data_IF_871405066066
#
_entry.id   IF_871405066066
#
_cell.length_a   1.000
_cell.length_b   1.000
_cell.length_c   1.000
_cell.angle_alpha   90.00
_cell.angle_beta   90.00
_cell.angle_gamma   90.00
#
_symmetry.space_group_name_H-M   'P 1'
#
loop_
_entity.id
_entity.type
_entity.pdbx_description
1 polymer ?
#
# COMPACT_ATOMS: atom_id res chain seq x y z
N UNK A 1 -16.86 8.72 11.29
CA UNK A 1 -16.64 9.90 12.67
C UNK A 1 -14.96 9.51 12.53
N UNK A 2 -14.23 10.82 12.21
CA UNK A 2 -12.82 10.32 12.25
C UNK A 2 -12.35 10.14 13.83
N UNK A 3 -11.70 8.45 14.14
CA UNK A 3 -11.15 7.99 15.22
C UNK A 3 -10.43 8.94 15.90
N UNK A 4 -10.49 9.97 16.78
CA UNK A 4 -9.58 10.93 17.44
C UNK A 4 -8.58 10.45 18.54
N UNK A 5 -7.79 10.03 17.75
CA UNK A 5 -6.84 8.65 18.05
C UNK A 5 -5.57 9.46 19.31
N UNK A 6 -5.90 10.52 19.26
CA UNK A 6 -4.97 11.47 20.38
C UNK A 6 -5.64 11.61 22.02
N UNK A 7 -5.62 10.27 22.46
CA UNK A 7 -5.43 10.00 23.94
C UNK A 7 -4.58 11.11 24.92
N UNK A 8 -5.14 11.94 25.15
CA UNK A 8 -4.34 12.76 26.02
C UNK A 8 -4.55 12.49 27.44
N UNK A 9 -5.41 11.76 27.77
CA UNK A 9 -5.53 11.29 29.23
C UNK A 9 -4.07 11.63 30.01
N UNK A 10 -2.86 10.75 29.51
CA UNK A 10 -1.68 11.00 30.80
C UNK A 10 -1.34 12.31 30.76
N UNK A 11 -0.85 13.09 29.55
CA UNK A 11 -0.78 14.17 29.27
C UNK A 11 -1.29 15.16 30.49
N UNK A 12 -2.76 15.20 30.53
CA UNK A 12 -3.43 15.81 30.92
C UNK A 12 -3.18 15.84 32.86
N UNK A 13 -3.54 14.70 33.06
CA UNK A 13 -2.91 14.01 34.46
C UNK A 13 -1.22 14.33 34.63
N UNK A 14 -0.68 14.58 33.99
CA UNK A 14 0.81 15.18 34.28
C UNK A 14 0.43 16.70 34.39
N UNK A 15 -0.07 17.18 33.75
CA UNK A 15 -0.08 18.61 34.10
C UNK A 15 -0.97 19.03 35.13
N UNK A 16 -2.17 18.67 35.58
CA UNK A 16 -3.13 18.46 36.49
C UNK A 16 -1.84 18.40 37.84
N UNK A 17 -0.95 16.97 37.99
CA UNK A 17 -0.28 16.88 39.20
C UNK A 17 0.69 18.00 39.24
N UNK A 18 1.07 18.19 38.13
CA UNK A 18 2.62 19.22 38.22
C UNK A 18 1.57 20.48 38.65
N UNK A 19 0.97 21.50 38.09
CA UNK A 19 -0.05 22.20 38.34
C UNK A 19 -0.53 22.22 40.15
N UNK A 20 -1.09 21.26 40.21
CA UNK A 20 -1.19 20.70 42.25
C UNK A 20 0.08 21.33 42.97
N UNK A 21 1.36 20.24 42.48
CA UNK A 21 2.18 20.25 43.28
C UNK A 21 2.86 21.98 43.27
N UNK A 22 3.14 22.85 42.26
CA UNK A 22 3.31 24.09 42.24
C UNK A 22 2.73 24.64 42.97
N UNK A 23 1.20 24.66 43.07
CA UNK A 23 0.35 25.33 44.02
C UNK A 23 0.86 25.51 45.35
N UNK A 24 1.44 23.91 45.95
CA UNK A 24 2.02 23.69 47.31
C UNK A 24 2.48 23.99 47.78
N UNK A 25 3.92 24.02 46.53
CA UNK A 25 4.95 24.27 46.69
C UNK A 25 5.25 26.03 46.78
N UNK A 26 4.49 26.81 46.44
CA UNK A 26 4.65 28.11 46.41
C UNK A 26 3.99 28.84 47.91
N UNK A 27 2.76 27.97 48.40
CA UNK A 27 2.56 28.31 49.46
C UNK A 27 3.27 27.83 50.50
N UNK A 28 4.01 26.89 50.74
CA UNK A 28 5.30 26.33 51.69
C UNK A 28 6.66 27.73 51.51
N UNK A 29 6.85 27.95 50.35
CA UNK A 29 7.49 29.04 50.61
C UNK A 29 7.03 30.58 50.89
N UNK A 30 5.76 30.47 50.77
CA UNK A 30 5.25 31.91 51.69
C UNK A 30 4.61 31.51 52.80
N UNK A 31 5.60 30.48 53.85
CA UNK A 31 4.98 29.88 55.00
C UNK A 31 3.50 29.98 55.41
N UNK A 32 2.97 29.49 54.31
CA UNK A 32 0.96 29.66 54.88
C UNK A 32 0.42 28.66 54.37
N UNK A 33 1.20 27.54 54.44
CA UNK A 33 1.13 25.74 53.93
C UNK A 33 0.49 25.49 55.51
N UNK A 34 -1.20 24.82 55.22
CA UNK A 34 -1.38 24.15 56.93
C UNK A 34 -0.55 23.44 57.39
N UNK A 35 -0.25 22.17 56.23
CA UNK A 35 0.16 20.88 57.07
C UNK A 35 2.21 21.27 57.18
N UNK A 36 2.62 20.98 56.12
CA UNK A 36 4.08 21.02 55.80
C UNK A 36 4.50 22.36 56.06
N UNK A 37 5.95 22.17 56.83
CA UNK A 37 6.63 23.36 56.93
C UNK A 37 7.46 23.79 56.07
N UNK A 38 8.54 22.43 55.70
CA UNK A 38 9.70 22.10 54.95
C UNK A 38 9.03 21.60 53.63
N UNK A 39 9.90 21.86 52.79
CA UNK A 39 9.40 21.37 51.55
C UNK A 39 9.97 20.16 51.22
N UNK A 40 11.37 19.37 52.09
CA UNK A 40 11.72 18.59 52.17
C UNK A 40 10.33 17.61 52.34
N UNK A 41 9.48 17.38 53.36
CA UNK A 41 8.41 16.86 53.71
C UNK A 41 7.14 16.85 52.68
N UNK A 42 7.24 17.61 51.84
CA UNK A 42 6.28 17.76 50.72
C UNK A 42 6.72 16.75 49.41
N UNK A 43 8.07 16.95 49.38
CA UNK A 43 8.80 16.03 48.32
C UNK A 43 8.58 14.54 48.96
N UNK A 44 8.17 14.24 50.46
CA UNK A 44 8.66 12.66 50.65
C UNK A 44 6.98 12.15 50.70
N UNK A 45 5.86 13.33 51.18
CA UNK A 45 4.78 12.92 50.70
C UNK A 45 4.27 12.51 49.41
N UNK A 46 4.87 13.15 48.45
CA UNK A 46 4.50 12.90 46.91
C UNK A 46 5.41 11.75 46.33
N UNK A 47 6.23 11.33 47.05
CA UNK A 47 6.98 10.37 46.74
C UNK A 47 8.29 10.86 45.13
N UNK A 48 8.35 12.21 45.17
CA UNK A 48 9.18 12.87 44.16
C UNK A 48 10.37 13.30 44.39
N UNK A 49 11.54 13.56 44.08
CA UNK A 49 12.66 14.50 44.06
C UNK A 49 12.93 15.68 43.57
N UNK A 50 12.89 16.21 44.90
CA UNK A 50 13.77 17.66 44.85
C UNK A 50 13.91 18.26 43.01
N UNK A 51 15.41 17.34 42.97
CA UNK A 51 16.02 17.31 41.30
C UNK A 51 15.17 17.70 40.22
N UNK A 52 13.68 16.46 40.51
CA UNK A 52 13.18 16.15 39.43
C UNK A 52 12.23 17.55 39.42
N UNK A 53 11.34 17.67 40.88
CA UNK A 53 10.55 18.46 40.39
C UNK A 53 10.92 20.11 39.98
N UNK A 54 11.94 20.72 40.63
CA UNK A 54 12.55 21.72 40.17
C UNK A 54 13.24 22.11 38.55
N UNK A 55 13.10 20.98 38.00
CA UNK A 55 13.66 20.88 36.65
C UNK A 55 12.30 21.83 35.73
N UNK A 56 11.21 21.16 36.40
CA UNK A 56 10.02 21.27 35.95
C UNK A 56 9.42 22.82 36.10
N UNK A 57 9.31 23.21 37.75
CA UNK A 57 9.47 24.28 37.71
C UNK A 57 10.18 25.45 37.64
N UNK A 58 11.72 25.30 37.29
CA UNK A 58 12.38 26.02 36.62
C UNK A 58 11.94 26.63 35.66
N UNK A 59 11.29 25.33 34.64
CA UNK A 59 11.25 26.05 33.25
C UNK A 59 10.27 26.38 33.20
N UNK A 60 9.19 25.79 33.90
CA UNK A 60 7.59 26.86 34.14
C UNK A 60 8.01 28.42 33.62
N UNK A 61 8.69 28.50 35.23
CA UNK A 61 8.98 29.56 35.74
C UNK A 61 9.53 31.04 35.07
N UNK A 62 10.20 30.43 34.18
CA UNK A 62 10.59 30.91 32.84
C UNK A 62 9.62 31.18 31.89
N UNK A 63 9.21 30.06 31.28
CA UNK A 63 8.16 30.43 30.33
C UNK A 63 6.61 30.94 30.50
N UNK A 64 6.32 30.31 31.78
CA UNK A 64 4.74 30.75 31.57
C UNK A 64 3.86 29.57 31.10
N UNK A 65 4.51 28.49 30.19
CA UNK A 65 3.43 27.51 29.21
C UNK A 65 3.25 26.29 30.06
N UNK A 66 2.26 25.75 30.29
CA UNK A 66 1.99 24.42 30.92
C UNK A 66 2.90 23.21 30.03
N UNK A 67 3.03 23.36 28.74
CA UNK A 67 3.95 22.55 27.83
C UNK A 67 5.17 22.25 28.53
N UNK A 68 5.73 23.01 29.24
CA UNK A 68 7.11 22.74 29.62
C UNK A 68 6.87 22.32 31.03
N UNK A 69 5.90 21.55 31.40
CA UNK A 69 5.95 20.67 33.00
C UNK A 69 5.88 19.31 31.97
N UNK A 70 5.65 19.34 30.96
CA UNK A 70 5.75 17.60 30.12
C UNK A 70 6.96 17.45 29.76
N UNK A 71 7.00 15.90 30.13
CA UNK A 71 8.46 15.70 29.28
C UNK A 71 9.11 16.22 28.44
N UNK A 72 10.05 16.54 27.83
CA UNK A 72 10.54 16.70 26.52
C UNK A 72 10.59 15.00 25.94
N UNK A 73 10.70 15.29 24.17
CA UNK A 73 11.07 13.80 23.47
C UNK A 73 12.51 13.79 23.97
N UNK A 74 12.27 12.21 24.29
CA UNK A 74 13.73 11.22 24.62
C UNK A 74 14.28 11.17 22.92
N UNK A 75 15.54 10.82 22.72
CA UNK A 75 15.91 10.34 22.23
C UNK A 75 17.02 11.31 21.18
N UNK A 76 17.40 10.60 20.05
CA UNK A 76 18.42 11.46 19.36
C UNK A 76 17.36 12.90 18.49
N UNK A 77 18.05 14.17 18.83
CA UNK A 77 17.45 15.37 18.10
C UNK A 77 17.55 15.04 16.64
N UNK A 78 16.85 15.78 16.20
CA UNK A 78 16.36 15.84 14.45
C UNK A 78 17.67 16.09 13.70
N UNK A 79 17.35 14.72 12.92
CA UNK A 79 18.57 14.73 12.04
C UNK A 79 20.02 14.32 12.30
N UNK A 80 19.95 14.42 13.55
CA UNK A 80 21.68 14.01 14.04
C UNK A 80 22.28 12.61 13.43
N UNK A 81 21.06 11.69 13.22
CA UNK A 81 21.63 10.33 13.05
C UNK A 81 21.86 9.88 11.25
N UNK A 82 21.03 11.22 10.44
CA UNK A 82 21.21 11.32 9.09
C UNK A 82 22.18 11.23 8.49
N UNK A 83 22.39 9.74 7.39
CA UNK A 83 23.87 10.42 6.44
C UNK A 83 23.67 11.44 6.08
N UNK A 84 25.32 11.55 5.25
CA UNK A 84 25.35 12.96 4.60
C UNK A 84 24.20 12.60 3.29
N UNK A 85 24.13 14.34 2.82
CA UNK A 85 23.06 14.76 1.69
C UNK A 85 23.38 13.84 0.62
N UNK A 86 24.98 13.69 0.37
CA UNK A 86 25.85 13.18 -0.57
C UNK A 86 25.37 11.50 -0.89
N UNK A 87 25.40 10.94 0.27
CA UNK A 87 25.87 9.28 0.68
C UNK A 87 23.87 9.35 0.32
N UNK A 88 22.99 9.75 0.71
CA UNK A 88 21.57 10.33 0.42
C UNK A 88 21.10 10.08 -1.24
N UNK A 89 21.56 11.04 -1.74
CA UNK A 89 21.52 11.39 -3.37
C UNK A 89 22.23 10.12 -4.19
N UNK A 90 22.98 9.34 -3.80
CA UNK A 90 24.19 8.24 -4.63
C UNK A 90 22.90 6.87 -4.09
N UNK A 91 22.53 7.04 -3.06
CA UNK A 91 21.05 6.01 -2.97
C UNK A 91 20.37 6.04 -3.62
N UNK A 92 19.35 7.13 -3.69
CA UNK A 92 18.46 7.13 -4.75
C UNK A 92 18.63 7.47 -6.01
N UNK A 93 19.98 7.66 -6.80
CA UNK A 93 20.17 7.44 -7.75
C UNK A 93 20.43 5.97 -8.51
N UNK A 94 21.16 5.04 -7.50
CA UNK A 94 20.87 3.95 -7.84
C UNK A 94 19.63 3.03 -7.11
N UNK A 95 18.69 3.59 -6.54
CA UNK A 95 17.51 3.36 -6.54
C UNK A 95 16.31 3.48 -7.83
N UNK A 96 16.78 4.56 -8.54
CA UNK A 96 15.82 4.70 -9.45
C UNK A 96 16.46 3.85 -10.82
N UNK A 97 17.94 3.59 -11.06
CA UNK A 97 18.20 2.48 -11.60
C UNK A 97 17.12 1.14 -11.40
N UNK A 98 16.41 1.08 -10.37
CA UNK A 98 15.62 -0.61 -10.22
C UNK A 98 16.53 -1.20 -9.26
N UNK A 99 17.59 -0.80 -8.65
CA UNK A 99 18.50 -1.70 -7.53
C UNK A 99 17.78 -1.84 -6.23
N UNK A 100 17.77 -2.91 -6.02
CA UNK A 100 17.36 -3.67 -4.59
C UNK A 100 17.53 -2.69 -3.17
N UNK A 101 17.29 -2.71 -2.51
CA UNK A 101 18.04 -2.14 -0.96
C UNK A 101 19.73 -2.72 -0.45
N UNK A 102 19.77 -4.39 -1.06
CA UNK A 102 20.76 -5.17 -0.79
C UNK A 102 21.70 -4.66 -2.00
N UNK A 103 21.47 -4.54 -3.20
CA UNK A 103 22.15 -4.40 -4.43
C UNK A 103 23.32 -3.23 -3.74
N UNK A 104 22.28 -1.85 -3.93
CA UNK A 104 22.06 -0.40 -3.27
C UNK A 104 23.56 -0.47 -2.31
N UNK A 105 23.61 -1.47 -1.09
CA UNK A 105 24.19 -1.36 -0.25
C UNK A 105 26.05 -2.21 -0.39
N UNK A 106 25.81 -2.99 -1.51
CA UNK A 106 26.81 -3.93 -1.99
C UNK A 106 27.56 -3.19 -2.92
N UNK A 107 27.14 -2.13 -3.88
CA UNK A 107 27.67 -1.28 -5.24
C UNK A 107 28.02 -0.28 -4.09
N UNK A 108 28.12 0.69 -2.97
CA UNK A 108 28.70 1.75 -1.76
C UNK A 108 29.27 1.38 -1.19
N UNK A 109 28.93 0.02 -0.93
CA UNK A 109 30.36 -0.70 0.58
C UNK A 109 32.00 -0.33 -0.07
N UNK A 110 32.48 -0.59 -1.37
CA UNK A 110 33.74 -0.35 -1.62
C UNK A 110 34.18 0.88 -2.09
N UNK A 111 33.28 2.40 -2.07
CA UNK A 111 33.15 3.66 -2.11
C UNK A 111 32.71 4.38 -1.32
N UNK A 112 32.12 3.91 0.18
CA UNK A 112 31.70 4.87 1.38
C UNK A 112 32.21 3.88 2.37
N UNK A 113 33.15 2.74 2.12
CA UNK A 113 33.57 2.47 3.54
C UNK A 113 33.01 2.30 4.80
N UNK A 114 32.86 2.82 5.66
CA UNK A 114 32.58 2.97 7.22
C UNK A 114 31.40 4.17 6.91
N UNK A 115 31.54 4.52 5.81
CA UNK A 115 30.14 5.88 5.59
C UNK A 115 28.68 5.24 4.85
N UNK A 116 29.16 3.67 4.79
CA UNK A 116 28.09 2.85 3.58
C UNK A 116 26.66 2.59 4.69
N UNK A 117 25.67 3.19 4.33
CA UNK A 117 24.19 3.21 5.22
C UNK A 117 23.95 1.55 4.92
N UNK A 118 23.28 0.93 6.02
CA UNK A 118 22.76 -0.30 6.22
C UNK A 118 22.31 -0.74 5.37
N UNK A 119 21.12 -2.19 5.03
CA UNK A 119 20.47 -2.39 3.89
C UNK A 119 18.57 -1.50 4.69
N UNK A 120 18.77 -1.77 6.26
CA UNK A 120 17.40 -0.81 6.63
C UNK A 120 17.70 0.74 6.62
N UNK A 121 19.27 1.52 6.40
CA UNK A 121 19.50 2.65 6.48
C UNK A 121 18.92 3.12 4.64
N UNK A 122 19.26 2.30 4.11
CA UNK A 122 18.92 2.51 2.37
C UNK A 122 17.31 2.32 2.66
N UNK A 123 17.20 1.84 3.11
CA UNK A 123 15.05 1.34 3.13
C UNK A 123 14.80 2.70 3.57
N UNK A 124 15.07 3.18 4.45
CA UNK A 124 15.00 4.32 5.34
C UNK A 124 14.70 5.88 4.44
N UNK A 125 16.00 5.88 3.83
CA UNK A 125 16.33 6.67 2.88
C UNK A 125 15.04 6.53 1.31
N UNK A 126 15.29 5.45 1.06
CA UNK A 126 13.87 5.21 0.22
C UNK A 126 12.73 5.23 0.35
N UNK A 127 12.21 5.15 1.66
CA UNK A 127 11.19 5.22 2.11
C UNK A 127 10.79 6.91 2.28
N UNK A 128 11.67 7.95 2.81
CA UNK A 128 11.71 9.34 3.11
C UNK A 128 11.05 9.96 1.44
N UNK A 129 11.77 9.30 0.59
CA UNK A 129 11.96 9.98 -0.89
C UNK A 129 10.52 9.77 -1.43
N UNK A 130 10.22 8.51 -0.80
CA UNK A 130 8.26 7.76 -1.66
C UNK A 130 8.97 6.86 -3.09
N UNK A 131 10.59 6.64 -2.64
CA UNK A 131 10.79 5.51 -3.43
C UNK A 131 10.99 3.82 -2.96
N UNK A 132 9.66 3.65 -2.28
CA UNK A 132 10.23 2.67 -1.38
C UNK A 132 8.58 1.54 -2.23
N UNK A 133 8.01 2.16 -2.69
CA UNK A 133 6.96 1.66 -3.60
C UNK A 133 7.32 1.42 -5.00
N UNK A 134 7.19 0.12 -5.69
CA UNK A 134 7.28 -0.26 -7.14
C UNK A 134 5.81 1.01 -7.96
N UNK A 135 6.59 1.04 -9.20
CA UNK A 135 6.55 2.05 -9.99
C UNK A 135 4.84 1.52 -9.94
N UNK A 136 3.79 2.57 -9.51
CA UNK A 136 2.32 2.78 -9.64
C UNK A 136 2.12 2.27 -11.44
N UNK A 137 1.39 1.19 -11.64
CA UNK A 137 1.06 0.97 -12.99
C UNK A 137 0.45 2.36 -13.62
N UNK A 138 0.93 3.16 -14.56
CA UNK A 138 0.36 3.97 -15.60
C UNK A 138 -0.92 3.74 -15.44
N UNK A 139 -2.08 4.47 -15.36
CA UNK A 139 -3.55 4.26 -15.85
C UNK A 139 -3.74 4.64 -17.03
N UNK A 140 -3.47 3.55 -18.11
CA UNK A 140 -3.85 3.59 -19.00
C UNK A 140 -5.20 4.10 -19.45
N UNK A 141 -5.49 4.95 -20.23
CA UNK A 141 -7.05 5.31 -20.51
C UNK A 141 -7.55 4.02 -21.54
N UNK A 142 -8.22 3.10 -20.74
CA UNK A 142 -8.71 1.90 -21.24
C UNK A 142 -9.87 2.65 -21.93
N UNK A 143 -10.07 2.65 -23.72
CA UNK A 143 -10.86 2.82 -24.23
C UNK A 143 -12.17 1.68 -24.39
N UNK A 144 -13.29 1.86 -23.90
CA UNK A 144 -14.14 0.63 -24.05
C UNK A 144 -14.94 0.64 -25.08
N UNK A 145 -14.74 -0.23 -26.30
CA UNK A 145 -16.07 -0.32 -27.37
C UNK A 145 -17.76 -0.55 -26.23
N UNK A 146 -18.23 0.06 -26.82
CA UNK A 146 -19.43 0.32 -26.14
C UNK A 146 -20.38 -0.65 -27.48
N UNK A 147 -21.49 -1.29 -27.80
CA UNK A 147 -22.24 -1.64 -28.30
C UNK A 147 -23.85 -0.98 -28.11
N UNK A 148 -24.50 -0.65 -29.05
CA UNK A 148 -26.30 -0.44 -28.86
C UNK A 148 -27.12 -1.22 -28.79
N UNK A 149 -27.03 -2.68 -29.61
CA UNK A 149 -27.78 -3.51 -29.94
C UNK A 149 -27.42 -5.23 -30.23
N UNK A 150 -27.84 -6.52 -29.73
CA UNK A 150 -27.76 -7.63 -29.63
C UNK A 150 -27.22 -8.00 -31.41
N UNK A 151 -26.43 -8.59 -31.56
CA UNK A 151 -25.33 -9.05 -33.07
C UNK A 151 -24.74 -8.14 -33.39
N UNK A 152 -24.71 -7.36 -33.32
CA UNK A 152 -23.55 -6.06 -33.30
C UNK A 152 -22.05 -6.05 -32.90
N UNK A 153 -21.74 -7.08 -32.21
CA UNK A 153 -20.30 -7.52 -32.05
C UNK A 153 -20.21 -9.32 -31.26
N UNK A 154 -20.21 -10.27 -31.63
CA UNK A 154 -19.63 -11.50 -30.87
C UNK A 154 -18.41 -11.23 -30.64
N UNK A 155 -17.93 -11.61 -29.27
CA UNK A 155 -17.07 -12.36 -29.21
C UNK A 155 -16.68 -13.84 -29.18
N UNK A 156 -15.84 -14.53 -29.86
CA UNK A 156 -15.27 -15.93 -29.28
C UNK A 156 -13.50 -15.48 -28.94
N UNK A 157 -14.28 -16.76 -27.83
CA UNK A 157 -12.21 -17.06 -27.29
C UNK A 157 -12.58 -18.68 -26.95
N UNK A 158 -11.62 -19.21 -26.44
CA UNK A 158 -11.76 -20.71 -26.73
C UNK A 158 -10.63 -21.00 -25.42
N UNK A 159 -11.60 -21.91 -24.28
CA UNK A 159 -11.02 -22.09 -22.78
C UNK A 159 -10.38 -23.40 -22.85
N UNK A 160 -9.42 -23.73 -22.14
CA UNK A 160 -9.24 -25.45 -21.63
C UNK A 160 -9.61 -25.59 -20.39
N UNK A 161 -10.49 -26.50 -20.71
CA UNK A 161 -10.84 -27.58 -19.51
C UNK A 161 -10.28 -27.79 -18.44
N UNK A 162 -9.98 -27.78 -17.19
CA UNK A 162 -9.03 -28.71 -16.24
C UNK A 162 -9.70 -29.96 -16.44
N UNK A 163 -8.62 -31.23 -16.26
CA UNK A 163 -8.91 -32.62 -16.64
C UNK A 163 -9.78 -33.30 -15.42
N UNK A 164 -10.19 -32.73 -14.29
CA UNK A 164 -10.42 -32.97 -13.31
C UNK A 164 -12.01 -32.74 -13.04
N UNK A 165 -12.88 -31.26 -13.87
CA UNK A 165 -14.07 -31.59 -14.23
C UNK A 165 -14.56 -32.32 -14.93
N UNK A 166 -14.35 -33.16 -15.87
CA UNK A 166 -15.86 -34.22 -16.04
C UNK A 166 -14.96 -35.63 -15.50
N UNK A 167 -15.55 -35.92 -14.60
CA UNK A 167 -15.26 -37.29 -14.14
C UNK A 167 -15.26 -38.62 -14.93
N UNK A 168 -14.21 -39.73 -14.77
CA UNK A 168 -14.13 -40.23 -16.33
C UNK A 168 -13.43 -39.95 -17.65
N UNK A 169 -13.12 -38.82 -17.87
CA UNK A 169 -12.61 -38.27 -19.02
C UNK A 169 -10.99 -37.80 -18.79
N UNK A 170 -10.07 -38.56 -19.15
CA UNK A 170 -8.55 -38.18 -19.07
C UNK A 170 -8.00 -37.47 -20.55
N UNK A 171 -9.02 -37.13 -21.30
CA UNK A 171 -8.79 -36.47 -22.48
C UNK A 171 -8.49 -34.54 -22.26
N UNK A 172 -8.33 -34.30 -23.29
CA UNK A 172 -7.91 -33.15 -22.89
C UNK A 172 -8.94 -32.12 -23.35
N UNK A 173 -9.95 -31.56 -23.17
CA UNK A 173 -10.96 -30.95 -23.62
C UNK A 173 -10.89 -28.93 -23.67
N UNK A 174 -11.81 -28.75 -24.67
CA UNK A 174 -11.74 -26.95 -24.65
C UNK A 174 -13.05 -26.91 -24.63
N UNK A 175 -13.22 -25.21 -24.56
CA UNK A 175 -14.74 -24.80 -24.81
C UNK A 175 -14.49 -23.61 -25.57
N UNK A 176 -15.40 -23.69 -27.04
CA UNK A 176 -15.33 -22.53 -27.83
C UNK A 176 -16.76 -21.97 -27.56
N UNK A 177 -16.63 -20.62 -27.13
CA UNK A 177 -17.82 -19.70 -26.36
C UNK A 177 -17.78 -18.44 -27.14
N UNK A 178 -19.25 -18.32 -27.87
CA UNK A 178 -19.29 -16.70 -28.74
C UNK A 178 -20.55 -16.52 -27.67
N UNK A 179 -20.15 -15.14 -27.32
CA UNK A 179 -20.62 -14.53 -26.58
C UNK A 179 -21.33 -12.93 -27.26
N UNK A 180 -22.30 -12.56 -27.15
CA UNK A 180 -23.02 -11.19 -27.61
C UNK A 180 -22.58 -9.64 -26.47
N UNK A 181 -21.62 -9.21 -27.37
CA UNK A 181 -21.20 -7.69 -26.20
C UNK A 181 -22.28 -7.09 -25.62
N UNK A 182 -23.36 -6.69 -26.30
CA UNK A 182 -24.71 -5.68 -26.03
C UNK A 182 -25.09 -6.72 -24.60
N UNK A 183 -25.55 -7.93 -24.74
CA UNK A 183 -26.88 -8.73 -23.65
C UNK A 183 -26.03 -9.90 -22.75
N UNK A 184 -24.97 -9.78 -23.14
CA UNK A 184 -23.99 -10.77 -22.36
C UNK A 184 -24.66 -12.66 -22.27
N UNK A 185 -25.58 -12.57 -23.69
CA UNK A 185 -26.04 -13.87 -23.93
C UNK A 185 -24.53 -14.89 -24.87
N UNK A 186 -24.35 -16.37 -23.88
CA UNK A 186 -23.47 -16.61 -24.70
C UNK A 186 -24.06 -18.20 -24.85
N UNK A 187 -23.28 -18.64 -25.93
CA UNK A 187 -23.13 -20.77 -25.82
C UNK A 187 -21.81 -21.01 -26.49
N UNK A 188 -22.09 -21.74 -25.91
CA UNK A 188 -20.69 -22.74 -25.23
C UNK A 188 -20.45 -24.32 -25.84
N UNK A 189 -19.38 -24.68 -27.00
CA UNK A 189 -19.21 -25.75 -27.39
C UNK A 189 -18.39 -26.15 -27.05
N UNK A 190 -18.72 -27.69 -26.14
CA UNK A 190 -17.09 -28.35 -26.05
C UNK A 190 -16.98 -29.41 -26.78
N UNK A 191 -15.32 -29.41 -27.26
CA UNK A 191 -14.72 -29.86 -28.02
C UNK A 191 -12.85 -30.65 -27.78
N UNK A 192 -13.22 -31.65 -28.86
CA UNK A 192 -11.68 -32.49 -28.00
C UNK A 192 -10.13 -31.62 -28.44
N UNK A 193 -10.53 -30.84 -29.69
CA UNK A 193 -9.27 -30.44 -30.01
C UNK A 193 -9.33 -28.84 -30.56
N UNK A 194 -8.71 -27.98 -30.71
CA UNK A 194 -8.31 -26.34 -31.35
C UNK A 194 -7.84 -26.23 -32.22
N UNK A 195 -8.08 -27.49 -33.51
CA UNK A 195 -7.74 -27.05 -34.59
C UNK A 195 -8.49 -26.07 -35.43
N UNK A 196 -8.39 -25.62 -36.01
CA UNK A 196 -9.48 -24.05 -36.76
C UNK A 196 -10.42 -24.99 -37.70
N UNK A 197 -10.24 -25.68 -38.03
CA UNK A 197 -11.69 -26.61 -38.52
C UNK A 197 -12.12 -26.82 -37.14
N UNK A 198 -11.86 -27.69 -36.38
CA UNK A 198 -13.41 -27.76 -34.95
C UNK A 198 -13.71 -26.98 -34.48
N UNK A 199 -12.73 -25.50 -33.94
CA UNK A 199 -13.56 -24.35 -33.86
C UNK A 199 -14.35 -23.62 -34.79
N UNK A 200 -13.50 -23.63 -35.60
CA UNK A 200 -15.25 -23.10 -36.91
C UNK A 200 -16.35 -24.40 -37.12
N UNK A 201 -16.42 -25.11 -37.03
CA UNK A 201 -17.41 -25.90 -36.63
C UNK A 201 -18.21 -25.64 -35.38
N UNK A 202 -17.63 -25.81 -34.61
CA UNK A 202 -18.10 -25.16 -32.91
C UNK A 202 -18.67 -23.73 -33.08
N UNK A 203 -18.07 -22.70 -33.78
CA UNK A 203 -18.78 -21.69 -33.40
C UNK A 203 -19.96 -21.49 -34.82
N UNK A 204 -19.86 -22.38 -36.06
CA UNK A 204 -21.24 -22.07 -36.47
C UNK A 204 -22.14 -22.58 -35.83
N UNK A 205 -21.73 -23.73 -35.25
CA UNK A 205 -23.11 -24.41 -34.37
C UNK A 205 -23.74 -23.29 -33.16
N UNK A 206 -22.53 -22.64 -32.08
CA UNK A 206 -23.05 -21.45 -31.56
C UNK A 206 -23.67 -20.78 -32.11
N UNK A 207 -22.94 -20.35 -33.61
CA UNK A 207 -24.03 -19.10 -34.03
C UNK A 207 -25.85 -19.48 -34.95
N UNK A 208 -25.22 -20.50 -34.75
CA UNK A 208 -27.07 -21.32 -35.63
C UNK A 208 -27.88 -21.45 -34.27
N UNK A 209 -27.34 -21.70 -33.00
CA UNK A 209 -28.30 -21.75 -32.15
C UNK A 209 -28.52 -20.49 -31.47
N UNK A 210 -27.87 -19.44 -31.20
CA UNK A 210 -28.08 -18.20 -30.97
C UNK A 210 -28.84 -16.86 -31.64
N UNK A 211 -28.88 -17.99 -32.96
CA UNK A 211 -29.70 -17.33 -34.25
C UNK A 211 -30.88 -17.73 -33.66
N UNK A 212 -31.01 -19.55 -33.65
CA UNK A 212 -32.46 -20.21 -33.67
C UNK A 212 -33.14 -20.01 -32.15
N UNK A 213 -32.73 -19.78 -31.00
CA UNK A 213 -33.18 -19.37 -29.65
C UNK A 213 -33.07 -17.88 -29.29
N UNK A 214 -32.75 -16.93 -30.24
CA UNK A 214 -32.51 -15.68 -29.69
C UNK A 214 -32.59 -14.75 -30.71
N UNK A 215 -32.14 -15.38 -32.14
CA UNK A 215 -32.87 -14.49 -32.75
C UNK A 215 -31.76 -13.15 -33.14
N UNK A 216 -30.32 -13.88 -33.06
CA UNK A 216 -29.60 -12.69 -33.02
C UNK A 216 -28.81 -13.10 -34.10
N UNK A 217 -28.12 -12.19 -34.90
CA UNK A 217 -27.48 -12.14 -35.73
C UNK A 217 -26.32 -11.29 -36.21
N UNK A 218 -25.18 -11.88 -35.57
CA UNK A 218 -24.08 -11.22 -35.82
C UNK A 218 -23.80 -10.61 -36.65
N UNK A 219 -23.05 -9.16 -36.57
CA UNK A 219 -22.29 -8.75 -37.77
C UNK A 219 -20.70 -9.05 -37.87
N UNK A 220 -20.35 -8.47 -36.72
CA UNK A 220 -18.78 -8.81 -36.43
C UNK A 220 -18.25 -9.84 -35.54
N UNK A 221 -17.75 -10.87 -35.47
CA UNK A 221 -17.09 -11.67 -34.51
C UNK A 221 -15.55 -11.20 -33.80
N UNK A 222 -15.51 -11.06 -33.30
CA UNK A 222 -13.76 -10.50 -32.95
C UNK A 222 -13.02 -11.76 -31.61
N UNK A 223 -12.30 -12.12 -32.42
CA UNK A 223 -11.30 -13.58 -31.44
C UNK A 223 -9.93 -12.75 -31.20
N UNK A 224 -9.46 -13.59 -30.42
CA UNK A 224 -7.72 -13.25 -30.88
C UNK A 224 -6.99 -13.64 -32.02
N UNK A 225 -5.76 -13.25 -32.40
CA UNK A 225 -5.61 -13.89 -33.34
C UNK A 225 -4.74 -15.20 -33.08
N UNK A 226 -5.11 -16.14 -32.11
CA UNK A 226 -4.66 -17.55 -31.86
C UNK A 226 -4.80 -18.27 -33.24
N UNK A 227 -3.78 -19.39 -33.05
CA UNK A 227 -4.08 -20.19 -34.47
C UNK A 227 -4.88 -21.07 -35.00
N UNK A 228 -6.02 -20.97 -33.68
CA UNK A 228 -7.19 -21.82 -33.90
C UNK A 228 -8.33 -20.91 -34.62
N UNK A 229 -8.25 -19.43 -34.77
CA UNK A 229 -9.09 -18.83 -35.10
C UNK A 229 -8.70 -18.21 -36.50
N UNK A 230 -7.28 -19.09 -37.06
CA UNK A 230 -6.58 -18.59 -38.28
C UNK A 230 -5.14 -18.08 -38.28
N UNK A 231 -4.51 -18.58 -39.54
CA UNK A 231 -3.30 -18.31 -39.78
C UNK A 231 -2.87 -17.44 -39.46
N UNK A 232 -1.73 -16.14 -38.80
CA UNK A 232 -0.85 -15.33 -39.00
C UNK A 232 -0.16 -14.73 -40.11
N UNK A 233 -1.24 -14.10 -40.66
CA UNK A 233 -0.47 -13.50 -41.56
C UNK A 233 0.60 -12.96 -41.24
N UNK A 234 2.01 -13.25 -41.30
CA UNK A 234 2.76 -12.59 -41.45
C UNK A 234 3.07 -11.05 -41.94
N UNK A 235 2.91 -10.21 -41.68
CA UNK A 235 3.13 -8.96 -41.96
C UNK A 235 4.58 -8.88 -41.88
N UNK A 236 5.50 -9.40 -42.89
CA UNK A 236 6.61 -9.19 -43.12
C UNK A 236 7.10 -7.98 -43.63
N UNK A 237 7.31 -6.95 -42.56
CA UNK A 237 7.95 -5.85 -42.98
C UNK A 237 9.44 -5.54 -42.78
#
# INVERSE_FOLDING_TARGET
MPINTNDFTVERKYLDTYRFMIREYELIKQKSHPEYRFVEDLYRAWGTNRKSFLKYYNRFKQSGKDSDLLPRKRGPKYRTRRPLQFIENQVINLRQKGNSKHEIVRILKPKLHRFTPSASGVYNISKRYGLNRLNPRMKENKRKIIKERMGQLGHIDCHHLGKAIIRGQSRKLYLVCLLDDYSRLAWAEVTEDITSLTVMFATMRCINMLQSEYGIKFEEIISDNGPEFGQRQSQNK
#
